data_IF_136009360363
#
_entry.id   IF_136009360363
#
_cell.length_a   1.000
_cell.length_b   1.000
_cell.length_c   1.000
_cell.angle_alpha   90.00
_cell.angle_beta   90.00
_cell.angle_gamma   90.00
#
_symmetry.space_group_name_H-M   'P 1'
#
loop_
_entity.id
_entity.type
_entity.pdbx_description
1 polymer ?
#
# COMPACT_ATOMS: atom_id res chain seq x y z
N UNK A 1 -29.57 15.80 -27.27
CA UNK A 1 -29.56 16.50 -26.30
C UNK A 1 -28.71 16.56 -25.41
N UNK A 2 -27.36 16.74 -25.89
CA UNK A 2 -26.15 16.27 -24.61
C UNK A 2 -25.71 16.97 -23.29
N UNK A 3 -25.84 15.58 -22.62
CA UNK A 3 -25.32 16.06 -20.94
C UNK A 3 -24.30 16.22 -20.69
N UNK A 4 -24.02 17.80 -20.75
CA UNK A 4 -22.40 17.66 -19.89
C UNK A 4 -22.55 17.39 -18.51
N UNK A 5 -21.51 16.44 -18.29
CA UNK A 5 -21.14 16.00 -17.33
C UNK A 5 -20.08 17.32 -16.32
N UNK A 6 -20.56 17.87 -15.44
CA UNK A 6 -19.73 19.08 -14.56
C UNK A 6 -18.73 18.69 -14.09
N UNK A 7 -17.58 18.50 -13.74
CA UNK A 7 -16.00 18.08 -13.11
C UNK A 7 -16.53 18.66 -11.68
N UNK A 8 -16.93 17.82 -10.39
CA UNK A 8 -16.56 18.13 -9.48
C UNK A 8 -15.89 18.62 -8.57
N UNK A 9 -15.68 19.91 -8.78
CA UNK A 9 -14.53 20.83 -8.07
C UNK A 9 -15.09 21.01 -6.55
N UNK A 10 -15.09 20.26 -5.66
CA UNK A 10 -15.68 20.47 -4.13
C UNK A 10 -14.34 20.20 -3.20
N UNK A 11 -13.50 21.28 -3.26
CA UNK A 11 -12.63 20.09 -2.25
C UNK A 11 -13.50 20.15 -0.65
N UNK A 12 -13.17 19.01 -0.02
CA UNK A 12 -14.04 18.48 0.55
C UNK A 12 -13.96 19.26 1.87
N UNK A 13 -14.83 19.36 3.23
CA UNK A 13 -15.52 20.15 4.07
C UNK A 13 -14.22 19.65 4.80
N UNK A 14 -13.31 20.46 5.30
CA UNK A 14 -12.56 20.37 6.58
C UNK A 14 -12.80 19.40 7.87
N UNK A 15 -12.71 18.23 7.51
CA UNK A 15 -13.69 17.62 8.62
C UNK A 15 -14.72 16.23 8.51
N UNK A 16 -15.23 16.15 6.91
CA UNK A 16 -15.63 14.64 6.12
C UNK A 16 -14.26 13.67 5.87
N UNK A 17 -12.96 14.39 5.94
CA UNK A 17 -11.51 13.89 5.56
C UNK A 17 -11.38 12.46 6.82
N UNK A 18 -11.82 12.54 7.88
CA UNK A 18 -11.67 11.31 8.79
C UNK A 18 -12.34 10.19 7.98
N UNK A 19 -13.52 10.38 7.46
CA UNK A 19 -14.48 9.22 6.80
C UNK A 19 -13.59 8.72 5.30
N UNK A 20 -12.64 9.10 5.01
CA UNK A 20 -12.27 9.42 3.86
C UNK A 20 -10.47 8.95 3.59
N UNK A 21 -10.26 8.15 2.45
CA UNK A 21 -8.72 8.40 1.79
C UNK A 21 -9.15 8.25 -0.03
N UNK A 22 -8.43 9.44 -0.19
CA UNK A 22 -8.63 9.60 -0.99
C UNK A 22 -9.71 10.93 -1.76
N UNK A 23 -10.74 10.79 -1.19
CA UNK A 23 -11.80 10.79 -1.37
C UNK A 23 -12.98 9.51 -1.08
N UNK A 24 -12.73 8.58 -1.43
CA UNK A 24 -13.07 7.29 -1.06
C UNK A 24 -13.94 6.64 0.34
N UNK A 25 -14.84 6.95 0.82
CA UNK A 25 -14.86 6.17 2.43
C UNK A 25 -14.31 4.78 2.23
N UNK A 26 -13.88 4.49 3.30
CA UNK A 26 -13.24 3.40 3.89
C UNK A 26 -14.08 2.15 4.60
N UNK A 27 -14.27 1.27 3.80
CA UNK A 27 -14.86 -0.38 3.49
C UNK A 27 -14.76 -1.36 4.65
N UNK A 28 -13.36 -0.95 4.89
CA UNK A 28 -12.97 -1.34 6.37
C UNK A 28 -11.54 -1.87 6.59
N UNK A 29 -11.23 -2.86 7.57
CA UNK A 29 -9.52 -2.96 8.50
C UNK A 29 -8.97 -4.27 8.07
N UNK A 30 -8.11 -4.29 7.47
CA UNK A 30 -6.94 -5.37 7.42
C UNK A 30 -6.06 -5.60 8.73
N UNK A 31 -6.43 -6.61 9.60
CA UNK A 31 -5.12 -6.50 10.83
C UNK A 31 -3.72 -6.72 10.11
N UNK A 32 -2.94 -6.69 10.40
CA UNK A 32 -1.32 -6.00 10.01
C UNK A 32 -0.23 -6.08 10.84
N UNK A 33 0.61 -6.97 10.46
CA UNK A 33 2.18 -6.68 11.56
C UNK A 33 3.00 -6.27 10.77
N UNK A 34 2.61 -5.37 9.42
CA UNK A 34 3.51 -4.59 9.17
C UNK A 34 3.43 -2.94 8.82
N UNK A 35 2.99 -2.53 10.02
CA UNK A 35 2.52 -1.61 9.66
C UNK A 35 3.94 -0.90 10.44
N UNK A 36 4.58 -1.26 10.67
CA UNK A 36 6.09 -0.81 11.24
C UNK A 36 5.63 0.03 12.80
N UNK A 37 4.75 -0.63 13.22
CA UNK A 37 4.39 -0.20 15.11
C UNK A 37 3.24 -1.13 15.58
N UNK A 38 4.00 -2.31 16.28
CA UNK A 38 3.67 -2.94 16.77
C UNK A 38 2.46 -2.73 18.15
N UNK A 39 1.85 -1.41 18.40
CA UNK A 39 0.78 -1.09 19.05
C UNK A 39 -0.36 -0.74 17.75
N UNK A 40 0.02 -0.59 16.64
CA UNK A 40 -1.02 -0.27 15.53
C UNK A 40 -1.17 -1.53 14.52
N UNK A 41 -1.45 -1.97 14.98
CA UNK A 41 -1.84 -3.52 14.27
C UNK A 41 -2.73 -3.79 13.08
N UNK A 42 -3.51 -2.50 12.19
CA UNK A 42 -4.67 -2.44 11.47
C UNK A 42 -4.14 -1.59 10.13
N UNK A 43 -4.45 -1.91 8.90
CA UNK A 43 -4.61 -0.95 7.24
C UNK A 43 -5.76 -0.67 7.24
N UNK A 44 -6.44 0.03 6.57
CA UNK A 44 -7.42 0.67 6.10
C UNK A 44 -7.85 0.03 4.75
N UNK A 45 -8.92 -0.07 3.99
CA UNK A 45 -9.01 -0.49 3.31
C UNK A 45 -10.75 0.08 2.37
N UNK A 46 -10.45 0.82 1.02
CA UNK A 46 -11.38 1.71 0.46
C UNK A 46 -12.31 0.61 -0.74
N UNK A 47 -11.19 -0.32 -1.27
CA UNK A 47 -11.87 -1.21 -2.16
C UNK A 47 -11.10 -2.44 -2.09
N UNK A 48 -12.47 -4.34 -2.85
CA UNK A 48 -11.33 -5.08 -2.42
C UNK A 48 -9.99 -5.19 -2.85
N UNK A 49 -10.05 -4.66 -4.09
CA UNK A 49 -8.38 -4.68 -4.89
C UNK A 49 -7.65 -3.89 -4.19
N UNK A 50 -7.70 -3.24 -2.91
CA UNK A 50 -6.82 -2.49 -1.73
C UNK A 50 -6.74 -3.62 -1.10
N UNK A 51 -7.75 -4.00 -0.49
CA UNK A 51 -7.93 -4.85 0.40
C UNK A 51 -6.65 -6.48 0.32
N UNK A 52 -7.06 -6.89 -1.25
CA UNK A 52 -6.12 -7.74 -1.86
C UNK A 52 -4.68 -7.28 -1.98
N UNK A 53 -4.53 -6.32 -2.16
CA UNK A 53 -3.26 -5.87 -2.46
C UNK A 53 -2.31 -5.61 -0.73
N UNK A 54 -3.35 -5.41 0.12
CA UNK A 54 -2.67 -4.99 1.27
C UNK A 54 -2.63 -6.31 2.43
N UNK A 55 -3.17 -7.54 1.96
CA UNK A 55 -3.06 -9.44 2.36
C UNK A 55 -1.63 -9.31 1.28
N UNK A 56 -1.83 -8.99 0.44
CA UNK A 56 -0.59 -9.69 -0.05
C UNK A 56 0.77 -9.24 0.07
N UNK A 57 0.81 -7.75 0.56
CA UNK A 57 2.20 -7.00 1.23
C UNK A 57 2.36 -7.74 2.34
N UNK A 58 1.11 -8.36 3.20
CA UNK A 58 1.21 -8.20 4.67
C UNK A 58 2.22 -9.66 4.64
N UNK A 59 1.98 -10.47 3.60
CA UNK A 59 2.37 -11.60 3.41
C UNK A 59 3.81 -11.78 2.19
N UNK A 60 4.14 -11.09 1.82
CA UNK A 60 5.03 -10.99 0.86
C UNK A 60 6.63 -10.97 1.54
N UNK A 61 7.70 -11.80 1.55
CA UNK A 61 8.49 -11.89 2.94
C UNK A 61 9.69 -10.86 2.22
N UNK A 62 9.87 -9.89 1.09
CA UNK A 62 10.62 -8.79 1.14
C UNK A 62 10.21 -7.62 1.75
N UNK A 63 9.09 -7.32 2.05
CA UNK A 63 8.13 -6.12 2.68
C UNK A 63 8.64 -6.75 4.12
N UNK A 64 9.09 -5.62 4.82
CA UNK A 64 9.18 -4.81 6.28
C UNK A 64 8.02 -4.17 6.74
N UNK A 65 7.76 -3.40 6.16
CA UNK A 65 6.37 -2.83 6.74
C UNK A 65 5.77 -1.98 5.65
N UNK A 66 4.62 -1.36 5.62
CA UNK A 66 3.74 -0.67 4.45
C UNK A 66 2.48 0.11 5.26
N UNK A 67 1.99 1.09 4.53
CA UNK A 67 0.96 1.82 5.40
C UNK A 67 0.35 2.19 4.51
N UNK A 68 -0.81 3.66 4.26
CA UNK A 68 -1.32 4.15 3.36
C UNK A 68 -0.53 5.47 3.25
N UNK A 69 -0.30 5.93 1.91
CA UNK A 69 0.57 6.52 0.93
C UNK A 69 -0.54 7.96 1.12
N UNK A 70 -1.97 7.65 0.79
CA UNK A 70 -3.23 8.27 0.50
C UNK A 70 -3.96 9.05 2.01
N UNK A 71 -3.68 8.18 2.88
CA UNK A 71 -4.23 8.99 4.13
C UNK A 71 -3.70 10.92 4.33
N UNK A 72 -4.58 10.93 4.79
CA UNK A 72 -4.83 12.53 5.21
C UNK A 72 -4.17 12.55 6.58
N UNK A 73 -3.98 14.09 7.29
CA UNK A 73 -3.32 14.09 8.40
C UNK A 73 -4.22 14.17 9.32
N UNK A 74 -5.69 14.39 8.94
CA UNK A 74 -6.78 14.47 9.77
C UNK A 74 -7.03 12.75 10.15
N UNK A 75 -7.01 12.31 9.11
CA UNK A 75 -7.37 10.62 9.19
C UNK A 75 -6.46 10.16 9.73
N UNK A 76 -5.33 9.85 10.00
CA UNK A 76 -3.90 9.15 10.81
C UNK A 76 -4.25 9.33 12.03
N UNK A 77 -4.76 10.49 12.64
CA UNK A 77 -4.89 10.01 14.40
C UNK A 77 -6.03 9.89 14.49
N UNK A 78 -7.33 10.53 13.61
CA UNK A 78 -8.36 9.79 14.11
C UNK A 78 -9.00 8.18 13.94
N UNK A 79 -7.66 7.51 13.56
CA UNK A 79 -8.04 6.17 12.91
C UNK A 79 -6.74 5.65 13.64
N UNK A 80 -5.78 5.94 14.47
CA UNK A 80 -4.89 5.38 14.76
C UNK A 80 -3.56 4.37 14.21
N UNK A 81 -3.56 5.17 12.99
CA UNK A 81 -2.85 4.31 11.70
C UNK A 81 -1.60 5.05 12.09
N UNK A 82 -0.36 4.04 12.11
CA UNK A 82 1.06 3.99 11.84
C UNK A 82 1.40 4.53 10.21
N UNK A 83 2.45 5.49 10.32
CA UNK A 83 2.98 6.08 9.16
C UNK A 83 4.38 6.73 9.43
N UNK A 84 5.14 5.58 9.65
CA UNK A 84 6.72 5.54 9.78
C UNK A 84 7.11 6.79 8.90
N UNK A 85 6.78 6.61 7.25
CA UNK A 85 7.35 7.08 5.97
C UNK A 85 6.76 8.47 6.02
N UNK A 86 5.28 9.01 6.85
CA UNK A 86 5.06 10.29 6.96
C UNK A 86 3.93 9.97 6.12
N UNK A 87 3.11 11.37 5.83
CA UNK A 87 1.25 11.34 5.54
C UNK A 87 1.16 12.70 5.14
N UNK A 88 0.00 12.73 3.96
CA UNK A 88 0.21 12.13 3.09
C UNK A 88 1.76 11.70 2.20
N UNK A 89 1.44 11.05 1.55
CA UNK A 89 3.25 10.99 1.00
C UNK A 89 3.03 11.62 -0.46
N UNK A 90 3.33 12.75 -1.03
CA UNK A 90 2.75 12.73 -2.59
C UNK A 90 4.12 12.76 -3.53
N UNK A 91 3.36 12.56 -4.50
CA UNK A 91 4.95 11.93 -5.57
C UNK A 91 4.41 13.02 -6.43
N UNK A 92 5.21 13.62 -7.08
CA UNK A 92 5.60 14.49 -7.94
C UNK A 92 5.82 13.70 -9.53
N UNK A 93 5.01 13.96 -10.24
CA UNK A 93 5.40 14.05 -11.72
C UNK A 93 4.33 14.56 -12.71
N UNK A 94 5.11 15.14 -14.29
CA UNK A 94 4.99 15.64 -15.20
C UNK A 94 3.86 14.82 -15.92
N UNK A 95 2.74 15.99 -16.58
CA UNK A 95 1.91 15.32 -17.35
C UNK A 95 1.74 16.89 -18.24
N UNK A 96 1.45 16.44 -19.78
CA UNK A 96 0.74 17.28 -20.54
C UNK A 96 1.80 19.34 -20.65
N UNK A 97 3.04 18.89 -19.80
CA UNK A 97 3.79 20.16 -19.47
C UNK A 97 3.22 20.29 -18.61
N UNK A 98 2.85 20.20 -17.29
CA UNK A 98 2.64 20.37 -16.30
C UNK A 98 2.92 19.79 -15.12
N UNK A 99 3.60 19.99 -14.19
CA UNK A 99 3.66 19.14 -12.56
C UNK A 99 1.96 19.19 -12.25
N UNK A 100 2.07 18.26 -11.55
CA UNK A 100 1.18 17.63 -10.46
C UNK A 100 1.55 16.61 -9.59
N UNK A 101 1.33 16.22 -8.50
CA UNK A 101 1.12 15.60 -7.50
C UNK A 101 0.08 14.15 -7.77
N UNK A 102 0.61 13.22 -7.23
CA UNK A 102 -0.64 12.39 -6.95
C UNK A 102 0.39 11.19 -5.47
N UNK A 103 -0.91 10.95 -4.79
CA UNK A 103 -0.87 10.03 -3.82
C UNK A 103 -1.01 8.81 -3.93
N UNK A 104 -0.38 7.54 -3.58
CA UNK A 104 0.05 6.42 -3.84
C UNK A 104 -1.01 5.81 -2.78
N UNK A 105 -1.48 4.46 -3.17
CA UNK A 105 -2.18 3.48 -2.33
C UNK A 105 -1.53 3.01 -0.82
N UNK A 106 -0.49 2.81 -1.42
CA UNK A 106 0.32 2.02 -0.17
C UNK A 106 1.76 2.72 -0.50
N UNK A 107 2.50 3.03 0.44
CA UNK A 107 4.31 3.20 0.70
C UNK A 107 4.72 1.89 1.47
N UNK A 108 5.95 1.89 1.50
CA UNK A 108 6.63 0.85 2.32
C UNK A 108 8.51 0.94 2.55
N UNK A 109 8.83 0.02 3.05
CA UNK A 109 10.21 -0.35 3.06
C UNK A 109 10.22 -1.74 2.84
N UNK A 110 10.61 -1.78 2.40
CA UNK A 110 11.73 -3.73 2.06
C UNK A 110 12.66 -4.12 2.94
N UNK A 111 13.01 -5.39 2.94
CA UNK A 111 13.45 -5.83 3.90
C UNK A 111 15.39 -5.23 4.06
N UNK A 112 15.73 -4.80 2.65
CA UNK A 112 16.70 -4.38 2.37
C UNK A 112 16.75 -2.48 2.51
N UNK A 113 15.99 -2.04 3.25
CA UNK A 113 15.38 -0.26 3.19
C UNK A 113 15.03 0.45 2.00
N UNK A 114 15.00 -0.61 1.12
CA UNK A 114 14.72 -0.26 -0.19
C UNK A 114 12.96 0.63 -0.13
N UNK A 115 12.74 2.17 -1.24
CA UNK A 115 11.27 2.22 -0.85
C UNK A 115 10.01 1.27 -1.25
N UNK A 116 9.30 0.54 -1.13
CA UNK A 116 8.18 0.40 -1.59
C UNK A 116 6.73 1.17 -2.09
N UNK A 117 6.47 1.37 -3.36
CA UNK A 117 5.30 1.85 -3.65
C UNK A 117 4.54 0.71 -4.00
N UNK A 118 3.42 1.34 -3.60
CA UNK A 118 2.43 -0.14 -4.59
C UNK A 118 0.93 0.66 -4.58
N UNK A 119 0.31 0.01 -5.46
CA UNK A 119 -1.24 0.80 -6.12
C UNK A 119 -1.83 -0.29 -6.26
N UNK A 120 -3.20 -0.15 -6.41
CA UNK A 120 -4.26 -1.07 -6.78
C UNK A 120 -4.48 -1.02 -7.88
N UNK A 121 -4.91 -1.37 -9.06
CA UNK A 121 -6.10 -0.37 -10.22
C UNK A 121 -6.75 -1.65 -11.11
N UNK A 122 -7.46 -1.40 -11.83
CA UNK A 122 -7.83 -2.12 -13.06
C UNK A 122 -6.90 -1.82 -14.51
N UNK A 123 -6.81 -2.36 -15.28
CA UNK A 123 -6.09 -2.39 -16.19
C UNK A 123 -6.46 -1.41 -17.55
N UNK A 124 -7.92 -0.88 -17.66
CA UNK A 124 -8.04 0.09 -18.52
C UNK A 124 -8.06 1.25 -17.83
N UNK A 125 -8.10 1.26 -16.41
CA UNK A 125 -7.76 2.36 -15.21
C UNK A 125 -6.18 2.80 -15.85
N UNK A 126 -4.97 1.86 -15.74
CA UNK A 126 -4.26 1.88 -15.56
C UNK A 126 -3.04 2.42 -17.02
N UNK A 127 -4.21 2.15 -18.10
CA UNK A 127 -3.78 1.99 -19.50
C UNK A 127 -3.56 3.25 -19.95
N UNK A 128 -4.55 4.33 -19.25
CA UNK A 128 -4.73 5.52 -19.73
C UNK A 128 -3.58 6.57 -19.37
N UNK A 129 -3.08 7.70 -20.57
CA UNK A 129 -1.58 8.04 -20.54
C UNK A 129 -1.23 8.42 -19.46
N UNK A 130 -2.22 9.62 -18.06
CA UNK A 130 -1.63 9.86 -17.22
C UNK A 130 -2.08 8.85 -16.33
N UNK A 131 -2.45 7.75 -15.92
CA UNK A 131 -1.87 6.74 -15.26
C UNK A 131 -0.89 5.98 -15.60
N UNK A 132 0.00 5.91 -16.44
CA UNK A 132 1.67 5.51 -17.48
C UNK A 132 2.00 6.88 -16.33
N UNK A 133 1.90 7.95 -16.65
CA UNK A 133 2.59 9.14 -15.87
C UNK A 133 3.12 8.88 -14.63
N UNK A 134 2.05 8.75 -13.83
CA UNK A 134 1.80 8.52 -12.54
C UNK A 134 2.63 7.03 -12.30
N UNK A 135 2.45 6.28 -13.11
CA UNK A 135 3.37 4.72 -12.86
C UNK A 135 4.77 5.21 -12.75
N UNK A 136 5.16 5.86 -13.89
CA UNK A 136 6.99 5.92 -14.03
C UNK A 136 7.25 6.82 -13.18
N UNK A 137 6.65 7.67 -12.54
CA UNK A 137 6.99 8.31 -11.52
C UNK A 137 7.11 7.87 -10.35
N UNK A 138 6.03 6.96 -9.89
CA UNK A 138 6.55 6.45 -8.96
C UNK A 138 7.70 5.41 -8.63
N UNK A 139 7.94 4.47 -10.31
CA UNK A 139 8.79 3.33 -10.23
C UNK A 139 10.37 4.43 -10.16
N UNK A 140 10.40 5.51 -11.09
CA UNK A 140 11.62 6.44 -10.50
C UNK A 140 12.04 6.17 -9.55
N UNK A 141 10.66 7.50 -8.88
CA UNK A 141 11.05 7.41 -6.81
C UNK A 141 11.56 6.20 -6.32
N UNK A 142 10.99 5.20 -6.37
CA UNK A 142 11.19 3.79 -5.96
C UNK A 142 12.70 3.66 -6.41
N UNK A 143 13.04 3.49 -7.56
CA UNK A 143 14.33 3.19 -7.99
C UNK A 143 15.36 3.75 -7.31
N UNK A 144 15.43 5.27 -7.19
CA UNK A 144 16.14 6.43 -6.80
C UNK A 144 16.40 5.95 -5.20
N UNK A 145 14.95 5.47 -4.66
CA UNK A 145 15.35 5.28 -3.17
C UNK A 145 16.37 3.94 -2.78
N UNK A 146 16.30 2.60 -4.08
CA UNK A 146 16.71 1.63 -4.00
C UNK A 146 16.11 0.21 -3.63
N UNK A 147 14.30 0.72 -3.88
CA UNK A 147 13.62 -0.03 -3.93
C UNK A 147 12.57 -0.42 -5.31
N UNK A 148 11.16 -0.71 -4.86
CA UNK A 148 10.61 -1.46 -6.12
C UNK A 148 8.99 -0.70 -6.06
N UNK A 149 8.45 -0.80 -7.32
CA UNK A 149 7.15 -0.39 -7.95
C UNK A 149 6.34 -1.49 -7.78
N UNK A 150 5.08 -1.68 -7.19
CA UNK A 150 4.16 -2.67 -7.54
C UNK A 150 2.90 -2.30 -7.76
N UNK A 151 2.54 -3.03 -9.22
CA UNK A 151 1.01 -2.96 -9.30
C UNK A 151 0.02 -4.12 -9.16
N UNK A 152 -0.46 -3.94 -8.34
CA UNK A 152 -1.76 -4.93 -8.03
C UNK A 152 -3.42 -5.04 -8.87
N UNK A 153 -3.52 -6.01 -10.17
CA UNK A 153 -4.65 -6.04 -10.72
C UNK A 153 -5.22 -7.43 -10.08
N UNK A 154 -6.55 -7.38 -11.36
CA UNK A 154 -7.40 -8.47 -11.30
C UNK A 154 -6.24 -9.49 -11.32
N UNK A 155 -5.54 -9.90 -12.85
CA UNK A 155 -5.15 -10.89 -13.35
C UNK A 155 -3.75 -11.07 -12.25
N UNK A 156 -2.97 -10.09 -11.88
CA UNK A 156 -1.89 -11.11 -10.70
C UNK A 156 -1.76 -11.02 -9.30
N UNK A 157 -3.63 -10.26 -8.75
CA UNK A 157 -3.88 -10.26 -7.62
C UNK A 157 -4.86 -11.25 -7.51
N UNK A 158 -5.29 -12.56 -7.98
CA UNK A 158 -6.01 -13.54 -8.32
C UNK A 158 -6.93 -13.67 -6.68
N UNK A 159 -7.97 -14.18 -6.80
CA UNK A 159 -9.24 -14.55 -5.98
C UNK A 159 -8.86 -15.49 -5.14
N UNK A 160 -8.44 -16.70 -5.54
CA UNK A 160 -7.78 -18.18 -5.08
C UNK A 160 -6.36 -17.51 -3.90
N UNK A 161 -6.05 -17.04 -4.69
CA UNK A 161 -4.41 -16.71 -3.86
C UNK A 161 -4.96 -15.55 -2.73
N UNK A 162 -6.10 -14.34 -2.83
CA UNK A 162 -6.39 -13.63 -1.68
C UNK A 162 -7.37 -14.60 -0.65
N UNK A 163 -8.06 -15.70 -1.37
CA UNK A 163 -9.01 -16.28 -0.20
C UNK A 163 -8.10 -17.27 0.81
N UNK A 164 -6.78 -17.28 0.31
CA UNK A 164 -6.05 -18.46 0.73
C UNK A 164 -5.12 -17.98 1.91
N UNK A 165 -4.61 -16.13 1.27
CA UNK A 165 -3.76 -15.80 2.10
C UNK A 165 -4.96 -15.20 3.36
N UNK A 166 -6.15 -15.19 3.10
CA UNK A 166 -6.91 -14.81 4.04
C UNK A 166 -7.59 -15.93 5.00
N UNK A 167 -7.37 -16.99 4.47
CA UNK A 167 -7.59 -18.33 5.18
C UNK A 167 -6.78 -18.14 6.08
N UNK A 168 -5.11 -18.29 6.15
CA UNK A 168 -3.89 -18.17 7.00
C UNK A 168 -3.56 -16.76 7.53
N UNK A 169 -4.53 -15.96 7.18
CA UNK A 169 -4.51 -14.59 8.34
C UNK A 169 -5.26 -14.71 9.31
N UNK A 170 -6.45 -15.65 9.15
CA UNK A 170 -7.24 -15.75 10.19
C UNK A 170 -7.27 -16.75 11.31
N UNK A 171 -5.95 -17.94 10.44
CA UNK A 171 -5.72 -18.81 11.36
C UNK A 171 -4.04 -18.58 12.27
N UNK A 172 -3.89 -17.43 11.88
CA UNK A 172 -2.32 -17.17 12.26
C UNK A 172 -2.19 -16.98 13.19
N UNK A 173 -1.36 -17.97 14.48
CA UNK A 173 -0.92 -18.16 15.35
C UNK A 173 0.78 -17.33 15.51
N UNK A 174 0.56 -17.14 16.35
CA UNK A 174 2.44 -16.79 17.16
C UNK A 174 2.69 -18.03 17.52
N UNK A 175 3.97 -18.36 17.08
CA UNK A 175 4.55 -19.86 17.86
C UNK A 175 5.78 -19.26 18.66
N UNK A 176 5.81 -19.72 19.93
CA UNK A 176 6.49 -19.20 20.72
C UNK A 176 8.01 -18.99 20.88
N UNK A 177 7.87 -20.78 20.18
CA UNK A 177 9.38 -20.65 19.52
C UNK A 177 10.05 -19.89 18.54
N UNK A 178 9.36 -19.15 17.77
CA UNK A 178 9.75 -19.03 16.27
C UNK A 178 11.22 -18.06 16.83
N UNK A 179 11.45 -17.14 17.46
CA UNK A 179 13.05 -16.61 17.65
C UNK A 179 14.15 -17.88 18.15
N UNK A 180 13.90 -19.01 19.02
CA UNK A 180 14.59 -19.99 18.51
C UNK A 180 14.98 -20.97 17.44
N UNK A 181 14.04 -20.82 16.41
CA UNK A 181 14.02 -21.24 15.46
C UNK A 181 14.88 -20.09 14.47
N UNK A 182 14.50 -18.89 14.69
CA UNK A 182 15.32 -18.14 13.66
C UNK A 182 17.05 -17.76 14.32
N UNK A 183 17.33 -18.44 15.38
CA UNK A 183 18.88 -18.44 15.72
C UNK A 183 19.22 -19.36 15.27
N UNK A 184 18.63 -20.81 15.47
CA UNK A 184 19.19 -21.93 14.54
C UNK A 184 19.41 -21.83 12.74
N UNK A 185 18.31 -21.12 12.50
CA UNK A 185 18.15 -20.79 10.84
C UNK A 185 20.09 -20.89 10.07
N UNK A 186 20.54 -19.95 10.69
CA UNK A 186 21.56 -19.50 9.84
C UNK A 186 22.56 -20.89 9.97
N UNK A 187 22.98 -21.33 10.64
CA UNK A 187 23.39 -22.39 10.89
C UNK A 187 23.32 -23.67 10.06
N UNK A 188 21.76 -24.06 9.67
CA UNK A 188 20.67 -24.87 8.90
C UNK A 188 21.10 -24.31 7.53
N UNK A 189 20.73 -23.46 7.18
CA UNK A 189 20.56 -22.69 5.88
C UNK A 189 21.78 -21.80 5.30
N UNK A 190 22.56 -22.44 4.58
CA UNK A 190 24.02 -21.68 4.53
C UNK A 190 23.50 -20.58 3.34
N UNK A 191 22.45 -20.62 2.54
CA UNK A 191 21.76 -19.80 1.30
C UNK A 191 21.22 -18.21 1.86
N UNK A 192 21.24 -18.12 3.46
CA UNK A 192 20.62 -17.26 3.95
C UNK A 192 21.34 -16.01 4.05
N UNK A 193 22.72 -15.98 4.12
CA UNK A 193 23.67 -14.91 4.16
C UNK A 193 23.85 -14.07 3.37
N UNK A 194 23.18 -14.33 2.15
CA UNK A 194 23.76 -13.27 0.82
C UNK A 194 22.47 -12.09 0.55
N UNK A 195 21.30 -12.35 1.15
CA UNK A 195 20.34 -10.71 1.33
C UNK A 195 20.56 -9.80 2.16
#
# INVERSE_FOLDING_TARGET
METQQTPSTCAGTPGLDVFKIAGKSVSGYVPSRKTGDDHRVRVPYTTLLEQRLSIYLEYHPHVRCYQRGDASEAFVPAHHIAVPLGTPYPIDYFYEGKAHKYLPDFIGTLCDGGLLIAEAGREEEKSQRRAIAKAEAAQRLAQLKGGVYWLGTNENLSECRHYNLIYLHARRRSFSTYQEIVTTLPAQWPWGRDI
#
